data_IF_871127232987
#
_entry.id   IF_871127232987
#
_cell.length_a   1.000
_cell.length_b   1.000
_cell.length_c   1.000
_cell.angle_alpha   90.00
_cell.angle_beta   90.00
_cell.angle_gamma   90.00
#
_symmetry.space_group_name_H-M   'P 1'
#
loop_
_entity.id
_entity.type
_entity.pdbx_description
1 polymer ?
#
# COMPACT_ATOMS: atom_id res chain seq x y z
N UNK A 1 -47.35 42.75 -11.77
CA UNK A 1 -47.14 42.84 -12.93
C UNK A 1 -45.31 43.05 -13.55
N UNK A 2 -45.31 41.81 -13.97
CA UNK A 2 -44.23 41.45 -14.17
C UNK A 2 -44.44 41.28 -15.93
N UNK A 3 -44.57 42.35 -16.88
CA UNK A 3 -45.49 42.65 -17.71
C UNK A 3 -45.39 42.07 -19.27
N UNK A 4 -45.45 41.53 -19.82
CA UNK A 4 -46.01 40.47 -21.24
C UNK A 4 -45.55 39.69 -21.68
N UNK A 5 -44.92 39.08 -20.59
CA UNK A 5 -44.51 37.11 -20.30
C UNK A 5 -45.83 36.55 -20.77
N UNK A 6 -46.41 35.75 -22.17
CA UNK A 6 -47.34 35.24 -21.93
C UNK A 6 -47.51 33.83 -20.77
N UNK A 7 -48.42 33.23 -20.61
CA UNK A 7 -48.51 32.21 -19.28
C UNK A 7 -47.15 30.74 -20.10
N UNK A 8 -46.65 30.64 -21.29
CA UNK A 8 -46.99 29.49 -21.58
C UNK A 8 -44.85 30.15 -21.89
N UNK A 9 -44.62 30.99 -21.85
CA UNK A 9 -43.07 31.66 -21.55
C UNK A 9 -42.76 31.86 -20.35
N UNK A 10 -43.52 31.30 -19.20
CA UNK A 10 -43.33 31.53 -17.37
C UNK A 10 -42.57 29.97 -17.44
N UNK A 11 -43.28 29.46 -17.89
CA UNK A 11 -42.89 27.78 -17.61
C UNK A 11 -41.32 28.00 -18.24
N UNK A 12 -41.48 27.95 -19.67
CA UNK A 12 -40.12 27.72 -20.45
C UNK A 12 -38.85 28.36 -19.34
N UNK A 13 -38.82 29.66 -18.94
CA UNK A 13 -38.31 30.35 -18.24
C UNK A 13 -37.85 29.42 -16.92
N UNK A 14 -38.65 28.71 -16.09
CA UNK A 14 -38.45 28.19 -15.26
C UNK A 14 -38.02 27.13 -15.34
N UNK A 15 -37.85 26.01 -16.26
CA UNK A 15 -37.70 25.41 -16.52
C UNK A 15 -36.52 25.09 -16.83
N UNK A 16 -35.83 25.80 -17.28
CA UNK A 16 -34.18 26.26 -17.64
C UNK A 16 -33.23 26.27 -16.61
N UNK A 17 -33.48 26.67 -15.51
CA UNK A 17 -32.40 26.26 -14.79
C UNK A 17 -32.70 25.17 -13.91
N UNK A 18 -34.15 24.59 -13.46
CA UNK A 18 -34.35 23.26 -12.87
C UNK A 18 -33.66 22.22 -13.96
N UNK A 19 -33.42 22.55 -15.26
CA UNK A 19 -32.94 21.38 -16.25
C UNK A 19 -31.59 21.66 -16.06
N UNK A 20 -31.04 22.88 -15.91
CA UNK A 20 -29.32 22.71 -16.03
C UNK A 20 -28.89 22.54 -14.84
N UNK A 21 -29.27 22.37 -13.58
CA UNK A 21 -29.89 22.05 -11.85
C UNK A 21 -29.62 20.26 -12.00
N UNK A 22 -30.00 19.40 -12.48
CA UNK A 22 -30.38 18.41 -13.10
C UNK A 22 -29.22 17.67 -13.86
N UNK A 23 -29.57 18.44 -14.73
CA UNK A 23 -27.68 18.23 -15.69
C UNK A 23 -26.45 18.45 -14.88
N UNK A 24 -26.94 19.24 -13.99
CA UNK A 24 -25.19 19.35 -13.70
C UNK A 24 -24.69 18.55 -12.25
N UNK A 25 -25.98 18.11 -11.62
CA UNK A 25 -26.23 16.95 -10.33
C UNK A 25 -25.66 16.07 -11.41
N UNK A 26 -26.07 15.44 -12.82
CA UNK A 26 -26.22 13.89 -13.60
C UNK A 26 -24.96 13.86 -13.96
N UNK A 27 -24.32 15.32 -14.41
CA UNK A 27 -22.86 15.18 -15.16
C UNK A 27 -21.86 15.18 -13.99
N UNK A 28 -22.09 15.85 -12.76
CA UNK A 28 -20.93 15.31 -11.83
C UNK A 28 -20.96 14.09 -11.37
N UNK A 29 -22.27 13.49 -10.93
CA UNK A 29 -22.20 11.99 -10.44
C UNK A 29 -21.61 11.06 -11.32
N UNK A 30 -21.90 11.34 -13.16
CA UNK A 30 -21.37 10.53 -13.67
C UNK A 30 -19.64 10.43 -14.19
N UNK A 31 -19.23 12.34 -13.45
CA UNK A 31 -17.77 12.34 -13.64
C UNK A 31 -16.99 11.97 -12.41
N UNK A 32 -17.73 11.37 -11.44
CA UNK A 32 -17.28 10.88 -10.12
C UNK A 32 -17.15 9.47 -10.53
N UNK A 33 -18.33 8.63 -11.36
CA UNK A 33 -18.12 6.77 -11.44
C UNK A 33 -17.01 6.85 -12.65
N UNK A 34 -16.72 7.94 -13.90
CA UNK A 34 -15.64 8.15 -14.62
C UNK A 34 -14.53 8.06 -14.43
N UNK A 35 -14.19 8.22 -12.90
CA UNK A 35 -12.62 8.74 -12.12
C UNK A 35 -12.50 7.16 -11.95
N UNK A 36 -13.55 5.61 -11.25
CA UNK A 36 -13.40 4.71 -10.63
C UNK A 36 -13.85 3.58 -11.70
N UNK A 37 -14.45 3.94 -12.63
CA UNK A 37 -15.15 2.66 -13.50
C UNK A 37 -14.75 2.78 -14.70
N UNK A 38 -15.07 1.92 -15.77
CA UNK A 38 -14.62 0.77 -15.46
C UNK A 38 -13.54 0.47 -15.30
N UNK A 39 -13.13 -0.84 -14.31
CA UNK A 39 -11.70 -1.38 -14.09
C UNK A 39 -10.98 -1.65 -15.22
N UNK A 40 -11.48 -2.35 -15.86
CA UNK A 40 -10.82 -2.21 -17.24
C UNK A 40 -11.41 -1.98 -18.17
N UNK A 41 -10.41 -1.51 -19.24
CA UNK A 41 -10.99 -0.97 -20.47
C UNK A 41 -12.31 -1.83 -21.40
N UNK A 42 -13.52 -1.11 -21.85
CA UNK A 42 -14.53 -1.25 -22.16
C UNK A 42 -14.69 -0.73 -23.55
N UNK A 43 -14.72 -1.61 -24.14
CA UNK A 43 -14.43 -1.22 -25.88
C UNK A 43 -14.86 -2.31 -26.89
N UNK A 44 -14.78 -1.05 -28.28
CA UNK A 44 -14.32 -1.68 -29.41
C UNK A 44 -13.14 -1.23 -30.33
N UNK A 45 -12.19 -1.70 -30.48
CA UNK A 45 -10.92 -1.43 -30.87
C UNK A 45 -10.11 -0.29 -29.94
N UNK A 46 -9.77 0.58 -30.66
CA UNK A 46 -9.09 2.47 -29.68
C UNK A 46 -10.37 2.92 -28.91
N UNK A 47 -11.59 2.70 -29.44
CA UNK A 47 -12.85 3.53 -28.80
C UNK A 47 -13.21 2.87 -27.84
N UNK A 48 -13.12 3.16 -26.46
CA UNK A 48 -13.83 2.58 -25.17
C UNK A 48 -13.74 3.55 -24.55
N UNK A 49 -13.90 3.31 -22.48
CA UNK A 49 -14.19 3.69 -21.63
C UNK A 49 -13.23 2.97 -20.39
N UNK A 50 -11.93 3.53 -19.48
CA UNK A 50 -11.59 2.92 -18.86
C UNK A 50 -11.61 4.17 -17.30
N UNK A 51 -11.88 4.11 -15.83
CA UNK A 51 -11.52 4.66 -15.28
C UNK A 51 -10.56 5.22 -15.09
N UNK A 52 -10.42 6.83 -14.99
CA UNK A 52 -8.61 7.18 -15.19
C UNK A 52 -8.17 6.76 -14.30
N UNK A 53 -8.55 6.34 -12.81
CA UNK A 53 -7.50 5.84 -11.70
C UNK A 53 -7.08 4.45 -12.01
N UNK A 54 -7.92 3.43 -12.49
CA UNK A 54 -7.41 2.23 -13.07
C UNK A 54 -6.80 2.08 -14.19
N UNK A 55 -7.07 3.47 -15.38
CA UNK A 55 -5.99 3.97 -16.60
C UNK A 55 -4.66 4.16 -16.14
N UNK A 56 -4.49 4.85 -14.78
CA UNK A 56 -3.32 5.11 -14.63
C UNK A 56 -2.49 5.08 -13.24
N UNK A 57 -2.78 3.86 -12.99
CA UNK A 57 -2.43 2.59 -11.49
C UNK A 57 -1.26 2.94 -11.34
N UNK A 58 -0.57 1.98 -12.50
CA UNK A 58 1.24 1.82 -12.38
C UNK A 58 1.49 3.30 -12.05
N UNK A 59 1.44 4.35 -12.88
CA UNK A 59 1.68 5.72 -12.19
C UNK A 59 1.17 5.98 -10.99
N UNK A 60 0.11 6.19 -10.57
CA UNK A 60 0.04 6.33 -9.25
C UNK A 60 0.44 5.20 -8.21
N UNK A 61 0.24 4.29 -8.22
CA UNK A 61 0.94 3.06 -6.71
C UNK A 61 2.58 3.93 -7.17
N UNK A 62 3.45 3.89 -8.51
CA UNK A 62 4.48 4.40 -7.80
C UNK A 62 5.01 6.03 -7.29
N UNK A 63 3.94 7.02 -7.47
CA UNK A 63 3.91 7.67 -6.55
C UNK A 63 3.44 7.53 -5.16
N UNK A 64 2.90 6.72 -4.89
CA UNK A 64 2.21 6.09 -3.62
C UNK A 64 3.62 5.41 -2.91
N UNK A 65 3.79 4.51 -3.48
CA UNK A 65 5.16 3.49 -3.20
C UNK A 65 6.37 4.56 -2.77
N UNK A 66 6.61 6.03 -3.49
CA UNK A 66 8.36 6.75 -3.66
C UNK A 66 7.50 7.67 -2.16
N UNK A 67 6.57 8.22 -2.06
CA UNK A 67 5.78 9.06 -0.85
C UNK A 67 6.19 7.69 0.76
N UNK A 68 5.79 6.59 0.36
CA UNK A 68 5.87 6.04 1.26
C UNK A 68 6.93 5.83 1.80
N UNK A 69 8.01 5.01 0.74
CA UNK A 69 9.27 5.02 1.05
C UNK A 69 10.61 6.32 1.14
N UNK A 70 10.01 7.17 0.69
CA UNK A 70 11.37 8.27 0.77
C UNK A 70 10.47 9.57 2.09
N UNK A 71 9.37 9.23 2.20
CA UNK A 71 8.83 10.19 3.65
C UNK A 71 8.14 9.69 4.74
N UNK A 72 8.00 8.16 4.45
CA UNK A 72 7.22 7.44 5.92
C UNK A 72 7.28 6.60 6.51
N UNK A 73 7.85 5.50 5.77
CA UNK A 73 8.28 4.45 6.37
C UNK A 73 9.60 4.14 6.12
N UNK A 74 10.22 3.87 7.37
CA UNK A 74 12.40 3.67 7.37
C UNK A 74 11.92 1.69 7.95
N UNK A 75 12.80 1.18 7.39
CA UNK A 75 12.59 -0.31 7.54
C UNK A 75 13.06 -0.33 8.94
N UNK A 76 14.18 0.41 9.60
CA UNK A 76 14.43 0.17 10.90
C UNK A 76 13.75 -0.23 12.20
N UNK A 77 12.37 0.93 11.18
CA UNK A 77 11.50 1.45 12.35
C UNK A 77 10.59 0.28 12.15
N UNK A 78 10.37 -0.67 11.39
CA UNK A 78 9.98 -1.96 11.17
C UNK A 78 10.32 -2.82 12.07
N UNK A 79 11.88 -3.33 11.47
CA UNK A 79 12.55 -3.97 12.58
C UNK A 79 12.71 -3.63 14.06
N UNK A 80 12.79 -2.37 14.54
CA UNK A 80 12.46 -1.99 16.08
C UNK A 80 11.49 -2.50 16.64
N UNK A 81 10.50 -2.63 15.66
CA UNK A 81 9.00 -2.90 16.36
C UNK A 81 8.37 -4.71 16.07
N UNK A 82 9.77 -5.39 16.31
CA UNK A 82 9.75 -7.20 16.14
C UNK A 82 10.49 -7.27 17.14
N UNK A 83 9.78 -8.10 18.27
CA UNK A 83 10.37 -8.30 19.43
C UNK A 83 11.32 -10.16 18.94
N UNK A 84 12.37 -9.72 19.05
CA UNK A 84 13.21 -10.93 19.06
C UNK A 84 12.91 -12.02 19.58
N UNK A 85 12.74 -12.11 20.99
CA UNK A 85 12.50 -12.68 21.58
C UNK A 85 10.92 -14.20 21.49
N UNK A 86 10.20 -13.08 21.20
CA UNK A 86 9.03 -13.59 20.62
C UNK A 86 9.39 -15.03 19.66
N UNK A 87 10.07 -14.17 18.77
CA UNK A 87 10.07 -15.16 17.66
C UNK A 87 11.28 -15.69 17.87
N UNK A 88 12.28 -16.10 18.54
CA UNK A 88 12.73 -17.09 19.43
C UNK A 88 12.24 -17.78 19.81
N UNK A 89 11.24 -17.74 21.07
CA UNK A 89 10.45 -18.49 21.38
C UNK A 89 9.51 -19.61 20.09
N UNK A 90 9.16 -18.83 19.26
CA UNK A 90 8.41 -19.62 18.28
C UNK A 90 9.37 -20.04 17.81
N UNK A 91 10.41 -20.21 17.16
CA UNK A 91 11.13 -21.06 16.19
C UNK A 91 12.34 -22.10 17.48
N UNK A 92 12.53 -21.26 18.40
CA UNK A 92 13.09 -22.52 19.41
C UNK A 92 12.45 -23.98 19.37
N UNK A 93 11.29 -23.70 19.60
CA UNK A 93 9.68 -24.44 19.94
C UNK A 93 9.69 -25.90 18.57
N UNK A 94 9.69 -24.89 17.38
CA UNK A 94 10.03 -25.77 16.62
C UNK A 94 11.32 -26.51 15.67
N UNK A 95 12.15 -26.22 16.32
CA UNK A 95 13.51 -26.48 16.34
C UNK A 95 14.00 -27.13 16.94
N UNK A 96 13.41 -27.83 18.50
CA UNK A 96 13.87 -28.35 19.34
C UNK A 96 12.81 -29.99 19.19
N UNK A 97 11.68 -29.65 18.20
CA UNK A 97 11.23 -31.04 17.84
C UNK A 97 11.50 -31.21 16.54
N UNK A 98 12.33 -30.56 15.96
CA UNK A 98 13.14 -31.22 14.86
C UNK A 98 14.50 -31.37 15.00
N UNK A 99 15.17 -31.06 16.03
CA UNK A 99 16.51 -31.06 16.15
C UNK A 99 17.66 -32.31 16.25
N UNK A 100 16.72 -33.40 15.75
CA UNK A 100 17.58 -34.76 16.05
C UNK A 100 17.92 -34.49 14.48
N UNK A 101 16.38 -34.50 13.67
CA UNK A 101 16.44 -34.80 12.27
C UNK A 101 17.33 -33.93 11.81
N UNK A 102 17.92 -32.66 11.84
CA UNK A 102 18.28 -31.18 11.43
C UNK A 102 20.17 -32.07 11.64
N UNK A 103 20.12 -32.08 13.08
CA UNK A 103 21.46 -32.46 13.56
C UNK A 103 21.88 -33.64 13.28
N UNK A 104 21.11 -35.19 12.22
CA UNK A 104 21.48 -36.01 11.98
C UNK A 104 21.85 -35.49 10.36
N UNK A 105 21.03 -35.17 9.42
CA UNK A 105 20.82 -34.19 8.38
C UNK A 105 22.31 -33.69 8.15
N UNK A 106 22.76 -32.63 9.05
CA UNK A 106 23.70 -32.02 8.96
C UNK A 106 25.09 -32.70 9.37
N UNK A 107 25.16 -33.88 9.93
CA UNK A 107 26.46 -34.62 10.21
C UNK A 107 26.57 -35.65 8.37
N UNK A 108 25.09 -36.04 8.70
CA UNK A 108 25.58 -37.16 7.01
C UNK A 108 26.16 -36.15 6.12
N UNK A 109 25.51 -34.75 6.14
CA UNK A 109 25.79 -34.23 5.06
C UNK A 109 27.60 -33.45 4.81
N UNK A 110 27.65 -33.20 6.34
CA UNK A 110 29.70 -33.62 6.12
C UNK A 110 30.18 -35.09 5.58
N UNK A 111 29.91 -35.74 6.57
CA UNK A 111 30.12 -37.14 6.14
C UNK A 111 29.42 -38.27 6.61
N UNK A 112 29.01 -38.73 5.49
CA UNK A 112 27.56 -39.98 5.42
C UNK A 112 27.80 -40.84 6.83
N UNK A 113 29.40 -41.61 6.97
CA UNK A 113 29.63 -42.94 8.01
C UNK A 113 29.52 -41.57 9.50
N UNK A 114 29.76 -40.83 9.74
CA UNK A 114 30.19 -40.22 11.00
C UNK A 114 28.88 -40.72 11.78
N UNK A 115 27.67 -40.09 11.24
CA UNK A 115 26.29 -40.64 12.44
C UNK A 115 26.01 -42.18 12.61
N UNK A 116 26.90 -43.11 11.51
CA UNK A 116 26.59 -44.51 12.04
C UNK A 116 28.12 -45.34 13.01
N UNK A 117 28.52 -44.15 13.21
CA UNK A 117 30.11 -44.52 14.12
C UNK A 117 29.84 -43.84 15.41
N UNK A 118 29.25 -42.92 15.85
CA UNK A 118 29.25 -42.30 16.70
C UNK A 118 27.99 -42.81 17.57
N UNK A 119 28.57 -43.08 19.21
CA UNK A 119 28.04 -43.93 19.96
C UNK A 119 26.32 -43.08 20.64
N UNK A 120 25.65 -43.29 21.01
CA UNK A 120 24.27 -42.49 21.48
C UNK A 120 24.00 -41.67 22.06
N UNK A 121 25.35 -41.59 23.16
CA UNK A 121 25.51 -40.96 24.31
C UNK A 121 25.78 -39.49 23.86
N UNK A 122 27.04 -40.13 22.76
CA UNK A 122 27.43 -38.15 22.09
C UNK A 122 26.47 -38.06 21.23
N UNK A 123 25.67 -38.79 20.41
CA UNK A 123 24.76 -38.04 19.76
C UNK A 123 23.34 -37.43 20.72
N UNK A 124 23.25 -37.94 21.70
CA UNK A 124 22.37 -37.42 22.45
C UNK A 124 23.14 -35.81 22.96
N UNK A 125 24.08 -35.58 23.66
CA UNK A 125 25.31 -34.66 23.99
C UNK A 125 25.47 -34.18 23.04
N UNK A 126 25.19 -34.19 21.45
CA UNK A 126 25.44 -33.38 20.48
C UNK A 126 24.31 -32.62 20.22
N UNK A 127 23.04 -33.31 20.52
CA UNK A 127 21.75 -32.82 20.37
C UNK A 127 21.27 -31.70 21.19
N UNK A 128 21.77 -32.06 22.47
CA UNK A 128 21.17 -31.49 23.70
C UNK A 128 21.93 -30.00 23.52
N UNK A 129 23.53 -30.16 22.76
CA UNK A 129 24.23 -28.78 23.17
C UNK A 129 23.81 -27.81 22.00
N UNK A 130 23.09 -28.54 20.91
CA UNK A 130 22.83 -27.71 19.52
C UNK A 130 21.21 -26.99 20.16
N UNK A 131 20.56 -27.52 20.88
CA UNK A 131 19.03 -27.46 21.29
C UNK A 131 19.50 -25.80 22.22
N UNK A 132 20.66 -25.92 23.15
CA UNK A 132 20.87 -24.76 24.37
C UNK A 132 21.55 -23.86 23.77
N UNK A 133 22.05 -24.09 22.07
CA UNK A 133 22.64 -22.84 21.12
C UNK A 133 21.36 -22.09 20.61
N UNK A 134 20.17 -22.91 20.35
CA UNK A 134 19.56 -22.02 18.97
C UNK A 134 19.00 -21.27 19.65
N UNK A 135 18.61 -20.47 20.58
CA UNK A 135 18.10 -19.83 20.74
C UNK A 135 19.12 -18.03 20.71
N UNK A 136 19.92 -18.83 21.28
CA UNK A 136 21.21 -17.52 21.12
C UNK A 136 21.18 -17.21 19.32
N UNK A 137 21.74 -18.79 18.67
CA UNK A 137 22.09 -18.36 17.21
C UNK A 137 20.66 -17.54 16.27
N UNK A 138 19.41 -17.33 16.52
CA UNK A 138 18.24 -16.99 16.30
C UNK A 138 18.50 -15.51 16.45
N UNK A 139 18.73 -15.19 17.79
CA UNK A 139 19.33 -14.01 18.23
C UNK A 139 20.05 -13.03 17.50
N UNK A 140 21.54 -13.94 16.94
CA UNK A 140 22.64 -13.36 16.50
C UNK A 140 22.13 -13.06 15.15
N UNK A 141 21.34 -14.12 14.47
CA UNK A 141 20.74 -13.79 13.26
C UNK A 141 19.86 -12.34 13.18
N UNK A 142 18.95 -12.72 13.99
CA UNK A 142 17.88 -11.30 14.03
C UNK A 142 19.01 -10.09 14.00
N UNK A 143 20.07 -9.92 14.98
CA UNK A 143 20.57 -9.12 15.36
C UNK A 143 21.83 -8.69 13.53
N UNK A 144 22.29 -9.61 13.19
CA UNK A 144 22.97 -9.48 12.53
C UNK A 144 21.87 -8.87 10.35
N UNK A 145 20.61 -9.54 10.42
CA UNK A 145 19.63 -9.20 9.61
C UNK A 145 19.60 -7.83 9.82
N UNK A 146 19.48 -7.26 11.29
CA UNK A 146 19.03 -5.94 11.60
C UNK A 146 20.08 -4.66 10.69
N UNK A 147 21.43 -5.12 10.55
CA UNK A 147 22.47 -4.57 10.12
C UNK A 147 22.29 -4.12 8.59
N UNK A 148 21.94 -4.96 7.68
CA UNK A 148 21.82 -5.35 6.51
C UNK A 148 20.00 -5.16 5.95
N UNK A 149 19.58 -3.57 6.73
CA UNK A 149 18.22 -4.09 6.25
C UNK A 149 17.84 -3.25 5.03
N UNK A 150 18.75 -2.04 4.38
CA UNK A 150 18.17 -1.41 3.70
C UNK A 150 18.75 -2.14 2.10
N UNK A 151 19.56 -3.22 2.15
CA UNK A 151 19.79 -4.35 1.41
C UNK A 151 18.67 -5.84 0.99
N UNK A 152 18.06 -5.36 2.50
CA UNK A 152 17.20 -6.56 2.57
C UNK A 152 15.43 -6.54 2.12
N UNK A 153 15.44 -5.33 2.54
CA UNK A 153 14.33 -4.85 2.14
C UNK A 153 13.97 -3.90 1.05
N UNK A 154 13.19 -5.08 0.39
CA UNK A 154 12.69 -4.15 -0.97
C UNK A 154 11.30 -3.55 -0.92
N UNK A 155 10.87 -2.81 -0.18
CA UNK A 155 9.75 -1.96 0.03
C UNK A 155 8.78 -1.60 -1.23
N UNK A 156 9.63 -1.21 -1.99
CA UNK A 156 9.09 -0.73 -3.70
C UNK A 156 8.58 -1.64 -4.15
N UNK A 157 9.52 -2.95 -4.55
CA UNK A 157 8.50 -3.78 -5.43
C UNK A 157 7.21 -4.34 -4.61
N UNK A 158 7.03 -4.24 -3.40
CA UNK A 158 5.90 -5.04 -2.30
C UNK A 158 5.27 -4.42 -2.23
N UNK A 159 5.12 -2.61 -2.19
CA UNK A 159 4.13 -1.65 -2.36
C UNK A 159 3.77 -1.77 -3.76
N UNK A 160 4.69 -1.68 -4.67
CA UNK A 160 4.32 -1.69 -6.23
C UNK A 160 3.24 -2.68 -6.87
N UNK A 161 3.54 -3.72 -6.47
CA UNK A 161 3.26 -5.01 -6.70
C UNK A 161 1.68 -5.11 -5.87
N UNK A 162 2.05 -4.11 -4.56
CA UNK A 162 0.56 -4.83 -3.83
C UNK A 162 -0.57 -3.69 -4.35
N UNK A 163 -0.49 -2.58 -4.88
CA UNK A 163 -1.56 -1.34 -5.70
C UNK A 163 -1.16 -1.35 -7.28
N UNK A 164 -0.85 -2.52 -7.33
CA UNK A 164 -0.78 -2.56 -9.26
C UNK A 164 -1.41 -3.48 -10.33
N UNK A 165 -1.48 -3.48 -11.16
CA UNK A 165 -1.93 -4.67 -11.88
C UNK A 165 -3.37 -5.37 -11.33
N UNK A 166 -3.34 -6.47 -11.02
CA UNK A 166 -4.20 -7.81 -10.37
C UNK A 166 -4.66 -6.63 -9.07
N UNK A 167 -3.94 -6.31 -8.17
CA UNK A 167 -3.87 -5.35 -7.30
C UNK A 167 -4.62 -3.69 -7.35
N UNK A 168 -5.05 -3.20 -8.32
CA UNK A 168 -5.48 -2.15 -8.82
C UNK A 168 -7.28 -1.72 -7.85
N UNK A 169 -7.39 -2.51 -8.01
CA UNK A 169 -8.83 -2.91 -7.03
C UNK A 169 -8.64 -1.89 -5.60
N UNK A 170 -7.09 -2.13 -5.32
CA UNK A 170 -6.89 -1.51 -3.32
C UNK A 170 -6.43 -0.07 -4.09
N UNK A 171 -6.28 0.16 -4.88
CA UNK A 171 -5.53 1.53 -5.50
C UNK A 171 -6.77 2.00 -5.44
N UNK A 172 -7.99 1.70 -6.18
CA UNK A 172 -9.21 2.14 -6.19
C UNK A 172 -10.25 2.08 -5.00
N UNK A 173 -9.69 1.26 -4.04
CA UNK A 173 -10.97 1.56 -2.63
C UNK A 173 -9.83 2.83 -2.17
N UNK A 174 -8.58 2.43 -1.78
CA UNK A 174 -8.02 3.90 -1.23
C UNK A 174 -8.44 5.07 -1.34
N UNK A 175 -8.81 5.93 -3.13
CA UNK A 175 -9.03 7.00 -3.22
C UNK A 175 -10.57 7.31 -3.20
N UNK A 176 -11.29 5.59 -3.01
CA UNK A 176 -12.82 5.81 -2.56
C UNK A 176 -12.91 6.39 -1.45
N UNK A 177 -12.22 5.52 -0.29
CA UNK A 177 -12.16 5.44 1.24
C UNK A 177 -11.91 6.96 1.28
N UNK A 178 -10.50 7.41 0.85
CA UNK A 178 -9.62 8.96 1.20
C UNK A 178 -10.83 10.13 0.34
N UNK A 179 -11.27 9.61 -0.58
CA UNK A 179 -12.43 10.91 -1.39
C UNK A 179 -14.07 10.71 -1.11
N UNK A 180 -14.54 9.72 -0.47
CA UNK A 180 -15.76 9.23 -0.88
C UNK A 180 -16.79 10.74 -0.22
N UNK A 181 -16.21 11.53 1.04
CA UNK A 181 -17.34 12.28 1.22
C UNK A 181 -17.12 13.85 0.10
N UNK A 182 -15.96 14.06 -0.24
CA UNK A 182 -15.56 15.35 -1.01
C UNK A 182 -16.73 14.99 -2.82
N UNK A 183 -16.31 13.85 -3.09
CA UNK A 183 -17.49 13.37 -4.58
C UNK A 183 -18.64 13.56 -3.97
N UNK A 184 -19.07 13.15 -2.83
CA UNK A 184 -20.43 12.98 -2.53
C UNK A 184 -20.55 14.91 -2.32
N UNK A 185 -19.93 15.44 -2.08
CA UNK A 185 -20.44 16.96 -2.00
C UNK A 185 -20.08 17.47 -3.59
N UNK A 186 -19.32 17.31 -3.92
CA UNK A 186 -19.20 17.68 -5.66
C UNK A 186 -20.50 17.41 -6.86
N UNK A 187 -21.51 16.13 -6.05
CA UNK A 187 -22.38 15.55 -6.53
C UNK A 187 -23.37 16.61 -6.38
N UNK A 188 -23.67 17.02 -4.90
CA UNK A 188 -24.62 17.19 -4.17
C UNK A 188 -24.08 19.22 -4.69
N UNK A 189 -23.86 19.70 -4.73
CA UNK A 189 -23.18 20.65 -5.12
C UNK A 189 -23.68 21.18 -6.62
N UNK A 190 -23.46 20.41 -7.04
CA UNK A 190 -23.56 20.02 -8.94
C UNK A 190 -24.82 20.88 -8.84
N UNK A 191 -26.24 20.26 -8.56
CA UNK A 191 -26.85 20.83 -8.23
C UNK A 191 -27.24 22.00 -8.18
N UNK A 192 -26.60 22.69 -7.20
CA UNK A 192 -26.51 24.19 -6.60
C UNK A 192 -26.25 25.16 -7.57
N UNK A 193 -24.85 24.46 -8.21
CA UNK A 193 -24.25 25.50 -9.48
C UNK A 193 -25.19 25.81 -10.60
N UNK A 194 -25.29 24.22 -10.32
CA UNK A 194 -26.77 24.31 -11.66
C UNK A 194 -28.07 25.12 -12.16
N UNK A 195 -28.18 25.43 -11.21
CA UNK A 195 -29.24 26.26 -10.13
C UNK A 195 -29.21 27.46 -10.85
N UNK A 196 -27.70 27.93 -9.92
CA UNK A 196 -27.18 29.23 -10.19
C UNK A 196 -27.04 30.15 -11.09
N UNK A 197 -26.33 28.83 -11.72
CA UNK A 197 -26.02 29.47 -13.14
C UNK A 197 -26.76 29.41 -14.15
N UNK A 198 -27.99 28.37 -14.08
CA UNK A 198 -29.04 28.22 -15.39
C UNK A 198 -29.78 29.42 -14.50
N UNK A 199 -29.95 30.26 -13.86
CA UNK A 199 -30.54 31.55 -13.77
C UNK A 199 -29.40 32.71 -14.22
N UNK A 200 -28.23 32.89 -14.38
CA UNK A 200 -27.55 33.72 -15.12
C UNK A 200 -27.89 33.52 -16.51
N UNK A 201 -27.62 32.13 -16.82
CA UNK A 201 -28.01 31.64 -18.38
C UNK A 201 -28.99 32.60 -18.92
N UNK A 202 -30.39 32.53 -17.58
CA UNK A 202 -31.64 32.60 -18.35
C UNK A 202 -31.61 34.87 -18.15
N UNK A 203 -30.62 35.09 -17.73
CA UNK A 203 -30.48 36.71 -17.65
C UNK A 203 -29.63 36.87 -19.51
N UNK A 204 -28.82 36.20 -19.31
CA UNK A 204 -28.00 36.27 -21.05
C UNK A 204 -28.59 35.79 -22.03
N UNK A 205 -30.18 35.26 -22.01
CA UNK A 205 -31.09 34.89 -23.03
C UNK A 205 -31.88 35.98 -23.00
N UNK A 206 -32.20 36.62 -22.09
CA UNK A 206 -33.09 37.41 -21.95
C UNK A 206 -32.33 38.73 -22.52
N UNK A 207 -31.03 39.16 -22.85
CA UNK A 207 -30.36 39.57 -23.43
C UNK A 207 -29.99 39.61 -25.15
N UNK A 208 -29.22 39.01 -25.02
CA UNK A 208 -29.04 38.34 -26.45
C UNK A 208 -29.82 37.98 -27.10
N UNK A 209 -31.14 36.87 -26.57
CA UNK A 209 -31.98 36.11 -27.74
C UNK A 209 -31.45 36.11 -29.21
N UNK A 210 -30.35 35.02 -29.16
CA UNK A 210 -29.71 34.59 -30.08
C UNK A 210 -29.54 33.06 -29.83
N UNK A 211 -29.70 32.29 -30.38
CA UNK A 211 -30.46 30.40 -31.10
C UNK A 211 -28.87 29.88 -30.36
N UNK A 212 -27.44 30.43 -30.82
CA UNK A 212 -26.20 30.22 -30.50
C UNK A 212 -25.98 30.49 -28.82
N UNK A 213 -26.54 31.25 -27.82
CA UNK A 213 -26.03 31.64 -26.81
C UNK A 213 -26.31 30.43 -26.13
N UNK A 214 -27.14 29.80 -26.33
CA UNK A 214 -27.62 27.93 -25.30
C UNK A 214 -26.20 27.44 -25.45
N UNK A 215 -26.03 26.60 -26.62
CA UNK A 215 -24.81 25.99 -26.64
C UNK A 215 -23.71 26.90 -26.24
N UNK A 216 -22.84 28.03 -26.40
CA UNK A 216 -22.02 28.38 -25.73
C UNK A 216 -21.70 28.87 -24.42
N UNK A 217 -22.69 29.28 -23.96
CA UNK A 217 -23.51 29.07 -22.13
C UNK A 217 -23.19 27.92 -21.49
N UNK A 218 -23.70 26.54 -22.36
CA UNK A 218 -23.69 25.35 -21.53
C UNK A 218 -21.91 25.27 -21.72
N UNK A 219 -21.50 25.17 -22.37
CA UNK A 219 -19.41 25.23 -22.68
C UNK A 219 -19.88 26.09 -21.66
N UNK A 220 -19.47 27.04 -20.93
CA UNK A 220 -18.78 28.42 -20.22
C UNK A 220 -19.45 27.63 -18.88
N UNK A 221 -20.43 27.20 -18.90
CA UNK A 221 -20.93 27.37 -17.52
C UNK A 221 -20.42 25.43 -16.90
N UNK A 222 -20.01 24.70 -17.92
CA UNK A 222 -19.69 23.27 -17.48
C UNK A 222 -18.22 23.55 -17.16
N UNK A 223 -17.23 24.24 -18.04
CA UNK A 223 -16.19 24.52 -17.47
C UNK A 223 -16.28 25.58 -16.46
N UNK A 224 -16.96 26.35 -15.82
CA UNK A 224 -16.30 27.01 -14.86
C UNK A 224 -16.72 26.55 -13.76
N UNK A 225 -18.04 26.15 -13.75
CA UNK A 225 -18.85 24.81 -12.54
C UNK A 225 -17.55 24.00 -12.09
N UNK A 226 -17.16 23.13 -13.26
CA UNK A 226 -15.98 22.46 -13.17
C UNK A 226 -14.68 22.61 -12.17
N UNK A 227 -13.99 24.01 -12.55
CA UNK A 227 -13.14 24.66 -12.11
C UNK A 227 -13.54 25.16 -10.50
N UNK A 228 -14.63 25.96 -10.27
CA UNK A 228 -15.24 26.10 -9.03
C UNK A 228 -15.31 25.23 -7.91
N UNK A 229 -15.88 23.75 -8.55
CA UNK A 229 -15.64 22.74 -8.07
C UNK A 229 -14.19 21.84 -7.16
N UNK A 230 -13.20 22.38 -8.54
CA UNK A 230 -11.86 21.80 -7.88
C UNK A 230 -10.84 22.61 -7.05
N UNK A 231 -11.35 24.06 -7.25
CA UNK A 231 -10.84 25.22 -6.64
C UNK A 231 -11.58 25.07 -4.98
N UNK A 232 -12.55 24.81 -4.82
CA UNK A 232 -13.15 24.29 -3.50
C UNK A 232 -12.67 23.52 -2.56
N UNK A 233 -12.73 22.72 -2.96
CA UNK A 233 -12.21 20.81 -3.16
C UNK A 233 -10.14 20.88 -2.93
N UNK A 234 -9.39 21.63 -3.42
CA UNK A 234 -8.08 21.43 -3.01
C UNK A 234 -7.71 22.70 -2.81
N UNK A 235 -8.30 24.08 -2.70
CA UNK A 235 -7.49 25.30 -2.39
C UNK A 235 -8.83 26.46 -1.35
N UNK A 236 -7.91 27.04 -0.80
CA UNK A 236 -7.17 27.32 -0.45
C UNK A 236 -5.96 26.00 0.39
N UNK A 237 -4.44 26.08 0.01
CA UNK A 237 -4.24 24.78 1.06
C UNK A 237 -4.11 25.17 2.38
N UNK A 238 -3.94 26.04 2.92
CA UNK A 238 -4.24 26.96 4.80
C UNK A 238 -5.81 27.52 4.33
N UNK A 239 -6.15 27.48 6.32
CA UNK A 239 -6.97 28.33 5.79
C UNK A 239 -7.00 29.67 6.09
N UNK A 240 -7.94 30.83 5.05
CA UNK A 240 -7.64 31.73 4.67
C UNK A 240 -8.84 32.47 5.11
N UNK A 241 -8.79 33.72 5.86
CA UNK A 241 -10.02 35.00 6.05
C UNK A 241 -10.32 35.00 4.78
N UNK A 242 -11.40 34.75 3.96
CA UNK A 242 -12.21 35.58 3.26
C UNK A 242 -13.14 36.50 3.88
N UNK A 243 -13.04 37.59 3.70
CA UNK A 243 -13.75 38.94 3.56
C UNK A 243 -13.72 39.75 5.39
N UNK A 244 -12.47 39.24 6.29
CA UNK A 244 -11.73 39.24 7.62
C UNK A 244 -12.36 38.37 8.62
N UNK A 245 -13.69 38.12 8.44
CA UNK A 245 -14.49 37.04 9.65
C UNK A 245 -14.73 35.46 9.35
N UNK A 246 -14.34 35.31 7.81
CA UNK A 246 -14.68 33.75 7.34
C UNK A 246 -13.85 33.01 6.88
N UNK A 247 -13.42 31.84 7.93
CA UNK A 247 -12.60 31.19 7.66
C UNK A 247 -12.75 30.04 6.40
N UNK A 248 -12.16 29.92 5.37
CA UNK A 248 -12.24 28.73 4.54
C UNK A 248 -10.85 27.90 3.74
N UNK A 249 -10.87 27.03 3.98
CA UNK A 249 -10.19 25.86 3.58
C UNK A 249 -10.29 24.57 2.66
N UNK A 250 -9.64 24.05 1.75
CA UNK A 250 -10.29 23.69 0.68
C UNK A 250 -11.04 22.14 1.44
N UNK A 251 -11.60 21.45 0.77
CA UNK A 251 -12.54 20.76 1.59
C UNK A 251 -12.06 19.30 1.94
N UNK A 252 -10.92 18.79 1.15
CA UNK A 252 -10.26 17.73 1.77
C UNK A 252 -8.68 17.96 2.28
N UNK A 253 -8.48 18.97 2.13
CA UNK A 253 -7.04 19.36 3.22
C UNK A 253 -7.93 19.89 4.76
N UNK A 254 -9.02 20.67 4.42
CA UNK A 254 -10.07 20.72 6.25
C UNK A 254 -9.88 19.02 6.79
N UNK A 255 -9.99 17.68 5.81
CA UNK A 255 -10.24 16.33 6.17
C UNK A 255 -9.18 15.73 6.12
N UNK A 256 -7.41 16.17 6.37
CA UNK A 256 -6.50 15.80 6.27
C UNK A 256 -6.35 14.58 7.36
N UNK A 257 -6.68 14.87 8.55
CA UNK A 257 -6.54 13.52 9.65
C UNK A 257 -7.83 12.71 9.24
N UNK A 258 -8.97 12.79 9.28
CA UNK A 258 -9.69 11.51 8.58
C UNK A 258 -8.99 10.94 7.58
N UNK A 259 -8.22 11.98 6.42
CA UNK A 259 -7.88 10.90 5.13
C UNK A 259 -6.67 10.04 5.12
N UNK A 260 -5.82 10.88 6.11
CA UNK A 260 -4.94 10.34 6.22
C UNK A 260 -5.05 9.13 7.36
N UNK A 261 -6.24 8.69 8.49
CA UNK A 261 -6.54 7.39 8.74
C UNK A 261 -7.42 6.49 8.15
N UNK A 262 -8.10 7.19 7.21
CA UNK A 262 -8.23 5.84 5.77
C UNK A 262 -7.45 5.59 5.04
N UNK A 263 -6.44 6.32 4.89
CA UNK A 263 -5.48 6.05 4.16
C UNK A 263 -3.83 5.10 4.50
N UNK A 264 -3.96 5.14 5.95
CA UNK A 264 -3.17 4.28 6.86
C UNK A 264 -3.87 2.78 7.14
N UNK A 265 -5.30 2.64 7.50
CA UNK A 265 -6.00 1.58 7.45
C UNK A 265 -5.92 0.89 5.98
N UNK A 266 -6.20 1.49 5.06
CA UNK A 266 -5.91 0.89 3.27
C UNK A 266 -4.30 0.34 3.28
N UNK A 267 -3.58 0.91 3.74
CA UNK A 267 -2.26 0.20 3.33
C UNK A 267 -1.78 -0.75 4.62
N UNK A 268 -2.01 -0.64 5.63
CA UNK A 268 -2.32 -1.82 6.97
C UNK A 268 -2.64 -3.04 6.66
N UNK A 269 -3.98 -2.64 5.44
CA UNK A 269 -4.50 -3.99 4.80
C UNK A 269 -4.43 -4.82 4.04
N UNK A 270 -3.54 -3.69 3.00
CA UNK A 270 -3.52 -4.38 1.57
C UNK A 270 -1.86 -4.20 1.31
N UNK A 271 -1.27 -3.65 2.17
CA UNK A 271 0.12 -3.78 1.82
C UNK A 271 0.96 -4.49 2.86
N UNK A 272 0.85 -3.98 3.90
CA UNK A 272 1.33 -3.93 5.20
C UNK A 272 0.85 -5.31 6.69
N UNK A 273 0.36 -5.94 5.80
CA UNK A 273 -0.48 -6.95 6.58
C UNK A 273 0.34 -8.33 6.47
N UNK A 274 0.26 -9.16 7.37
CA UNK A 274 1.67 -10.09 7.99
C UNK A 274 2.02 -10.97 6.91
N UNK A 275 0.95 -11.55 5.97
CA UNK A 275 1.94 -11.90 5.16
C UNK A 275 2.62 -11.37 4.18
N UNK A 276 2.44 -10.03 3.69
CA UNK A 276 3.43 -9.40 2.71
C UNK A 276 4.37 -9.31 3.16
N UNK A 277 4.63 -8.88 4.60
CA UNK A 277 5.67 -8.50 5.20
C UNK A 277 6.86 -9.92 5.56
N UNK A 278 6.05 -11.19 5.99
CA UNK A 278 6.75 -11.87 5.74
C UNK A 278 7.22 -12.26 4.22
N UNK A 279 6.39 -11.97 3.56
CA UNK A 279 6.92 -12.63 2.46
C UNK A 279 8.60 -11.97 2.07
N UNK A 280 8.17 -10.22 2.23
CA UNK A 280 9.20 -9.65 2.12
C UNK A 280 10.49 -9.44 2.73
N UNK A 281 10.69 -10.43 4.08
CA UNK A 281 11.79 -10.94 4.68
C UNK A 281 12.23 -12.25 4.04
N UNK A 282 11.50 -13.31 3.21
CA UNK A 282 11.98 -14.32 3.17
C UNK A 282 12.10 -14.20 1.68
N UNK A 283 11.45 -13.76 1.16
CA UNK A 283 11.57 -14.02 -0.86
C UNK A 283 12.66 -12.90 -1.32
N UNK A 284 13.00 -12.93 -2.50
CA UNK A 284 14.25 -11.59 -2.97
C UNK A 284 15.44 -11.64 -1.90
N UNK A 285 16.22 -10.40 -1.88
CA UNK A 285 17.34 -10.43 -1.37
C UNK A 285 17.33 -10.38 -0.12
N UNK A 286 16.17 -10.52 1.26
CA UNK A 286 15.87 -10.58 2.12
C UNK A 286 16.36 -12.08 2.67
N UNK A 287 15.52 -12.69 1.61
CA UNK A 287 15.39 -14.13 1.72
C UNK A 287 16.95 -14.95 2.06
N UNK A 288 17.55 -14.64 0.31
CA UNK A 288 18.67 -14.67 0.29
C UNK A 288 20.03 -14.88 1.70
N UNK A 289 19.86 -13.58 2.14
CA UNK A 289 20.54 -13.06 3.15
C UNK A 289 20.14 -13.43 4.47
N UNK A 290 19.36 -14.10 4.92
CA UNK A 290 18.66 -14.77 5.66
C UNK A 290 19.12 -16.07 5.94
N UNK A 291 18.74 -16.69 4.51
CA UNK A 291 19.64 -18.41 4.53
C UNK A 291 21.02 -18.68 4.27
N UNK A 292 21.37 -17.31 3.81
CA UNK A 292 23.36 -17.27 4.01
C UNK A 292 23.77 -17.30 5.83
N UNK A 293 22.93 -16.33 6.41
CA UNK A 293 23.41 -15.68 7.93
C UNK A 293 22.60 -17.34 8.82
N UNK A 294 21.74 -18.03 8.16
CA UNK A 294 21.19 -19.28 9.03
C UNK A 294 22.49 -20.46 8.93
N UNK A 295 23.19 -20.12 7.46
CA UNK A 295 24.08 -21.17 6.96
C UNK A 295 25.93 -20.77 7.78
N UNK A 296 25.52 -19.87 7.71
CA UNK A 296 26.78 -19.18 8.74
C UNK A 296 26.86 -19.63 10.16
N UNK A 297 25.86 -19.61 10.66
CA UNK A 297 25.22 -19.48 12.02
C UNK A 297 25.01 -21.12 12.93
N UNK A 298 24.49 -21.74 11.74
CA UNK A 298 24.53 -22.99 11.52
C UNK A 298 25.79 -24.07 11.95
N UNK A 299 26.77 -23.37 10.69
CA UNK A 299 28.21 -24.30 10.67
C UNK A 299 28.75 -23.85 12.13
N UNK A 300 28.24 -22.10 12.51
CA UNK A 300 29.16 -21.97 13.50
C UNK A 300 28.73 -23.32 15.41
N UNK A 301 28.04 -23.23 14.71
CA UNK A 301 27.29 -23.90 16.24
C UNK A 301 27.52 -25.36 16.56
N UNK A 302 27.57 -25.83 14.70
CA UNK A 302 28.06 -27.31 14.93
C UNK A 302 29.30 -27.34 14.93
N UNK A 303 30.35 -26.51 14.91
CA UNK A 303 32.11 -26.51 15.23
C UNK A 303 31.63 -26.28 16.97
N UNK A 304 31.32 -25.53 17.23
CA UNK A 304 31.34 -25.28 18.58
C UNK A 304 30.88 -26.54 19.52
N UNK A 305 29.61 -27.16 18.97
CA UNK A 305 28.83 -28.46 19.47
C UNK A 305 30.26 -29.68 19.40
N UNK A 306 30.71 -29.66 18.31
CA UNK A 306 32.17 -30.69 18.17
C UNK A 306 32.95 -30.47 18.90
N UNK A 307 33.65 -29.71 19.35
CA UNK A 307 34.89 -28.91 19.59
C UNK A 307 34.64 -28.65 21.45
N UNK A 308 33.42 -28.66 22.30
CA UNK A 308 32.71 -28.76 23.12
C UNK A 308 32.24 -30.14 23.91
N UNK A 309 32.22 -30.94 22.64
CA UNK A 309 32.28 -32.49 23.43
C UNK A 309 33.49 -33.36 23.40
N UNK A 310 34.04 -33.87 24.64
CA UNK A 310 35.30 -33.78 24.93
C UNK A 310 35.48 -35.23 24.01
N UNK A 311 34.88 -36.03 24.00
CA UNK A 311 34.90 -37.52 23.32
C UNK A 311 34.98 -37.76 21.79
N UNK A 312 34.60 -36.42 21.11
CA UNK A 312 35.01 -36.38 19.36
C UNK A 312 36.30 -36.00 18.81
N UNK A 313 37.08 -34.84 19.88
CA UNK A 313 38.51 -34.64 19.27
C UNK A 313 39.70 -35.73 19.71
N UNK A 314 38.91 -36.91 20.54
CA UNK A 314 39.90 -38.04 20.59
C UNK A 314 39.61 -39.19 19.64
N UNK A 315 38.10 -39.14 19.07
CA UNK A 315 37.50 -40.45 18.18
C UNK A 315 38.10 -40.00 16.38
N UNK A 316 38.35 -38.54 16.08
CA UNK A 316 38.74 -37.88 14.98
C UNK A 316 40.38 -37.66 14.46
N UNK A 317 41.12 -38.75 14.33
CA UNK A 317 42.17 -38.75 14.19
C UNK A 317 42.63 -37.17 12.92
N UNK A 318 43.95 -36.70 13.41
CA UNK A 318 44.55 -35.67 13.01
C UNK A 318 44.43 -35.73 10.86
N UNK A 319 44.59 -36.79 10.73
CA UNK A 319 43.68 -37.28 9.54
C UNK A 319 42.25 -37.29 8.74
N UNK A 320 41.46 -36.95 10.01
CA UNK A 320 40.01 -37.16 9.05
C UNK A 320 40.01 -35.04 9.88
N UNK A 321 40.44 -34.47 10.37
CA UNK A 321 40.46 -32.73 11.21
C UNK A 321 41.12 -32.07 9.83
N UNK A 322 42.10 -32.97 8.80
CA UNK A 322 41.99 -32.22 7.57
C UNK A 322 41.07 -32.17 6.59
N UNK A 323 39.99 -33.03 6.70
CA UNK A 323 39.10 -33.58 5.48
C UNK A 323 38.22 -32.25 6.03
N UNK A 324 37.80 -32.01 7.30
CA UNK A 324 37.21 -30.57 7.66
C UNK A 324 37.63 -29.13 7.57
N UNK A 325 38.39 -28.78 6.84
CA UNK A 325 39.60 -27.67 6.54
C UNK A 325 38.94 -27.47 5.42
N UNK A 326 38.72 -28.43 4.35
CA UNK A 326 38.72 -27.95 2.77
C UNK A 326 36.34 -27.80 2.29
#
# INVERSE_FOLDING_TARGET
MIAGIPYQDLIVYISIPITTGIIGWFTNWLAVQMIFAPREFKGIWKLGWQGIIPHHSVKMSGLITRILTERLIEPEELYKRIDPEKITELISGLVDFKARELVEKLIKAQNPMLWNVIPDFVKSNIIDEVRKQIPNQIRDIYHEFGKDLDQAFDLESVVSTSLSGKNTSYLIEMFRRCGGPEFSFIVKSGLWFGLGIGLLQLAFIHWLNQWWVMPIMGLIVGYVTNWLALQMIFRPLEPRKFFGFIYYQGLFLKRQPEVSYEFADVLEKRVFHSENLIRMIFEGRGGDLLIQLVRDKAAEGVDKAVKNTPVIPMMINDDQRQLMKE
#
